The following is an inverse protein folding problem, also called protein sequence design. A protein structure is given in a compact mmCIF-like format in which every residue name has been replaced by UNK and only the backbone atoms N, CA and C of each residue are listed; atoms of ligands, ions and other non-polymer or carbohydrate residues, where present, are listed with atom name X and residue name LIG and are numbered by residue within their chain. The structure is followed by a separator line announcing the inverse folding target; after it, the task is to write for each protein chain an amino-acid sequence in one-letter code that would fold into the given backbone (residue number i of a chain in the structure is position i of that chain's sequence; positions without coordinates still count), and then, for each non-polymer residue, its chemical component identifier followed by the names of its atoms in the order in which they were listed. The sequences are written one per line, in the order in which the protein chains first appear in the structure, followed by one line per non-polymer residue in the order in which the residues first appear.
data_IF_652537910387
#
_entry.id   IF_652537910387
#
_cell.length_a   1.000
_cell.length_b   1.000
_cell.length_c   1.000
_cell.angle_alpha   90.00
_cell.angle_beta   90.00
_cell.angle_gamma   90.00
#
_symmetry.space_group_name_H-M   'P 1'
#
loop_
_entity.id
_entity.type
_entity.pdbx_description
1 polymer ?
#
# COMPACT_ATOMS: atom_id res chain seq x y z
N UNK A 1 11.98 -6.55 -9.63
CA UNK A 1 12.54 -7.84 -9.50
C UNK A 1 12.03 -7.88 -8.39
N UNK A 2 11.70 -9.43 -7.70
CA UNK A 2 11.68 -9.70 -6.50
C UNK A 2 12.49 -9.47 -5.56
N UNK A 3 12.51 -9.14 -4.02
CA UNK A 3 13.30 -8.95 -3.07
C UNK A 3 13.37 -10.06 -2.66
N UNK A 4 14.68 -10.82 -2.36
CA UNK A 4 14.88 -12.02 -1.87
C UNK A 4 15.11 -11.39 -0.19
N UNK A 5 14.37 -12.12 1.01
CA UNK A 5 14.58 -11.74 2.55
C UNK A 5 15.12 -10.12 2.20
N UNK A 6 13.47 -8.73 1.68
CA UNK A 6 13.70 -7.65 1.79
C UNK A 6 14.81 -7.00 0.95
N UNK A 7 16.38 -7.66 0.66
CA UNK A 7 17.05 -7.52 -0.31
C UNK A 7 16.97 -7.31 -1.42
N UNK A 8 17.68 -6.65 -2.92
CA UNK A 8 17.77 -6.93 -3.96
C UNK A 8 18.71 -8.34 -4.43
N UNK A 9 17.56 -8.77 -5.19
CA UNK A 9 18.31 -10.31 -5.55
C UNK A 9 18.93 -9.92 -7.08
N UNK A 10 19.95 -10.71 -7.13
CA UNK A 10 20.75 -10.54 -8.40
C UNK A 10 20.84 -11.99 -8.83
N UNK A 11 20.62 -12.22 -10.10
CA UNK A 11 20.31 -13.59 -11.07
C UNK A 11 22.28 -13.66 -11.57
N UNK A 12 22.25 -14.96 -10.89
CA UNK A 12 24.16 -15.24 -11.94
C UNK A 12 23.64 -15.22 -13.24
N UNK A 13 24.76 -14.41 -13.58
CA UNK A 13 24.88 -14.42 -14.86
C UNK A 13 25.47 -15.77 -16.07
N UNK A 14 25.19 -16.33 -17.02
CA UNK A 14 25.56 -17.35 -17.49
C UNK A 14 26.84 -17.29 -17.81
N UNK A 15 27.54 -18.12 -17.34
CA UNK A 15 28.92 -18.53 -17.79
C UNK A 15 29.35 -17.98 -19.19
N UNK A 16 30.59 -16.87 -19.13
CA UNK A 16 31.25 -16.68 -20.36
C UNK A 16 31.73 -17.35 -21.29
N UNK A 17 32.03 -19.06 -21.03
CA UNK A 17 32.22 -19.78 -21.61
C UNK A 17 31.49 -20.64 -22.10
N UNK A 18 30.21 -20.64 -22.30
CA UNK A 18 29.27 -21.28 -22.23
C UNK A 18 28.89 -21.73 -24.06
N UNK A 19 29.39 -23.26 -23.76
CA UNK A 19 29.59 -23.70 -25.49
C UNK A 19 28.29 -23.58 -26.18
N UNK A 20 27.35 -23.19 -27.19
CA UNK A 20 26.05 -23.33 -27.49
C UNK A 20 25.48 -24.63 -27.44
N UNK A 21 26.42 -25.71 -27.78
CA UNK A 21 25.95 -26.83 -27.88
C UNK A 21 25.68 -27.61 -26.52
N UNK A 22 26.76 -26.83 -25.10
CA UNK A 22 26.22 -27.34 -23.76
C UNK A 22 25.15 -28.02 -22.75
N UNK A 23 25.27 -28.88 -22.94
CA UNK A 23 24.11 -29.78 -22.02
C UNK A 23 24.57 -29.09 -20.38
N UNK A 24 22.98 -28.26 -20.33
CA UNK A 24 22.93 -27.34 -19.02
C UNK A 24 21.37 -27.31 -18.76
N UNK A 25 21.78 -27.18 -17.08
CA UNK A 25 20.17 -27.29 -16.33
C UNK A 25 20.07 -25.52 -16.81
N UNK A 26 18.88 -25.10 -16.62
CA UNK A 26 18.17 -24.40 -16.82
C UNK A 26 16.88 -23.75 -15.97
N UNK A 27 17.11 -22.57 -14.99
CA UNK A 27 15.97 -22.68 -14.21
C UNK A 27 15.07 -21.23 -14.88
N UNK A 28 13.68 -21.99 -15.37
CA UNK A 28 13.03 -20.95 -16.35
C UNK A 28 12.49 -19.86 -15.06
N UNK A 29 12.36 -19.84 -14.53
CA UNK A 29 11.58 -18.83 -13.65
C UNK A 29 12.74 -17.81 -13.11
N UNK A 30 13.81 -18.08 -13.10
CA UNK A 30 14.58 -16.51 -12.88
C UNK A 30 15.34 -16.59 -14.06
N UNK A 31 15.09 -17.59 -15.29
CA UNK A 31 15.80 -17.34 -16.29
C UNK A 31 17.88 -17.55 -16.41
N UNK A 32 18.38 -18.61 -15.31
CA UNK A 32 19.55 -18.70 -14.74
C UNK A 32 19.79 -20.03 -15.68
N UNK A 33 21.38 -20.34 -15.81
CA UNK A 33 21.69 -21.16 -16.00
C UNK A 33 22.88 -21.92 -15.20
N UNK A 34 22.89 -23.00 -15.16
CA UNK A 34 23.92 -24.06 -14.49
C UNK A 34 24.27 -25.57 -14.96
N UNK A 35 25.70 -25.42 -14.71
CA UNK A 35 26.23 -26.39 -15.13
C UNK A 35 26.18 -27.62 -14.03
N UNK A 36 25.69 -27.66 -12.89
CA UNK A 36 26.04 -28.18 -11.89
C UNK A 36 24.54 -28.39 -11.17
N UNK A 37 23.94 -30.01 -11.10
CA UNK A 37 22.64 -30.21 -10.41
C UNK A 37 22.74 -29.62 -8.84
N UNK A 38 23.38 -29.75 -7.98
CA UNK A 38 23.13 -28.94 -6.85
C UNK A 38 22.69 -27.49 -6.47
N UNK A 39 23.54 -26.77 -7.31
CA UNK A 39 23.63 -25.46 -8.00
C UNK A 39 22.29 -25.16 -8.47
N UNK A 40 21.71 -26.07 -9.64
CA UNK A 40 20.20 -25.90 -9.85
C UNK A 40 19.00 -25.89 -8.99
N UNK A 41 19.68 -27.05 -8.58
CA UNK A 41 18.34 -28.04 -7.11
C UNK A 41 18.17 -27.10 -5.97
N UNK A 42 19.57 -26.37 -5.50
CA UNK A 42 19.38 -25.11 -4.68
C UNK A 42 18.65 -23.94 -4.94
N UNK A 43 18.39 -23.66 -6.15
CA UNK A 43 18.00 -22.37 -6.95
C UNK A 43 16.45 -23.04 -7.09
N UNK A 44 15.89 -24.25 -7.35
CA UNK A 44 14.62 -24.27 -6.76
C UNK A 44 13.99 -24.13 -5.85
N UNK A 45 14.59 -25.09 -4.71
CA UNK A 45 14.17 -24.53 -3.48
C UNK A 45 14.19 -23.73 -3.40
N UNK A 46 15.06 -22.76 -3.24
CA UNK A 46 14.86 -20.88 -2.94
C UNK A 46 13.65 -20.35 -3.36
N UNK A 47 13.93 -20.47 -5.16
CA UNK A 47 12.30 -19.95 -5.84
C UNK A 47 11.37 -20.56 -5.25
N UNK A 48 11.39 -21.66 -4.28
CA UNK A 48 9.72 -22.00 -4.23
C UNK A 48 9.75 -22.06 -2.60
N UNK A 49 10.67 -21.12 -1.98
CA UNK A 49 10.85 -20.86 -0.31
C UNK A 49 9.78 -19.43 -0.18
N UNK A 50 9.11 -19.11 0.59
CA UNK A 50 8.33 -18.35 1.21
C UNK A 50 9.28 -17.29 2.05
N UNK A 51 10.53 -17.14 1.29
CA UNK A 51 11.48 -15.94 1.75
C UNK A 51 11.47 -14.59 0.49
N UNK A 52 10.50 -14.44 -0.08
CA UNK A 52 10.46 -13.49 -1.17
C UNK A 52 9.58 -12.45 -0.97
N UNK A 53 9.76 -11.50 -1.27
CA UNK A 53 8.58 -10.23 -1.82
C UNK A 53 8.37 -9.79 -2.50
N UNK A 54 7.72 -9.10 -2.66
CA UNK A 54 7.02 -7.73 -3.94
C UNK A 54 7.96 -6.25 -3.53
N UNK A 55 9.10 -6.14 -4.44
CA UNK A 55 9.39 -4.71 -4.40
C UNK A 55 8.39 -3.67 -4.39
N UNK A 56 7.30 -3.71 -5.46
CA UNK A 56 6.67 -2.78 -5.28
C UNK A 56 5.39 -2.32 -4.43
N UNK A 57 4.75 -3.72 -3.89
CA UNK A 57 3.80 -3.55 -2.71
C UNK A 57 4.35 -3.51 -1.11
N UNK A 58 5.68 -4.49 -1.31
CA UNK A 58 6.04 -4.98 -0.28
C UNK A 58 5.46 -6.09 0.50
N UNK A 59 4.48 -6.72 0.12
CA UNK A 59 3.92 -8.04 0.28
C UNK A 59 4.73 -9.30 0.64
N UNK A 60 5.54 -9.70 2.05
CA UNK A 60 6.68 -10.62 1.65
C UNK A 60 5.63 -12.21 1.90
N UNK A 61 6.59 -13.05 2.38
CA UNK A 61 5.95 -14.15 2.71
C UNK A 61 5.69 -15.15 1.25
N UNK A 62 6.82 -14.73 0.24
CA UNK A 62 5.77 -14.97 -1.61
C UNK A 62 6.95 -16.22 -1.75
N UNK A 63 6.52 -17.05 -2.70
CA UNK A 63 7.35 -17.87 -3.74
C UNK A 63 8.44 -16.50 -4.72
N UNK A 64 8.93 -17.09 -5.82
CA UNK A 64 9.40 -16.12 -6.71
C UNK A 64 8.56 -15.78 -7.23
N UNK A 65 7.66 -16.66 -7.53
CA UNK A 65 6.81 -16.36 -9.20
C UNK A 65 5.72 -15.72 -8.55
N UNK A 66 4.78 -15.89 -7.33
CA UNK A 66 4.18 -15.03 -6.68
C UNK A 66 3.94 -13.77 -6.38
N UNK A 67 5.87 -13.17 -5.95
CA UNK A 67 6.46 -12.44 -5.66
C UNK A 67 6.38 -11.21 -7.55
N UNK A 68 6.53 -11.69 -8.69
CA UNK A 68 6.27 -11.58 -10.03
C UNK A 68 5.32 -10.81 -10.26
N UNK A 69 4.02 -12.16 -10.22
CA UNK A 69 3.06 -11.45 -10.26
C UNK A 69 1.98 -10.36 -9.32
N UNK A 70 2.50 -10.61 -8.16
CA UNK A 70 2.15 -9.44 -7.23
C UNK A 70 2.83 -8.33 -7.99
N UNK A 71 4.29 -7.94 -8.35
CA UNK A 71 4.50 -6.88 -9.06
C UNK A 71 3.93 -6.67 -10.07
N UNK A 72 3.56 -8.05 -11.27
CA UNK A 72 2.82 -7.02 -12.41
C UNK A 72 1.85 -6.53 -12.06
N UNK A 73 1.06 -6.96 -11.53
CA UNK A 73 -0.40 -6.66 -11.01
C UNK A 73 -0.26 -5.66 -10.27
N UNK A 74 0.67 -4.68 -9.15
CA UNK A 74 1.19 -3.84 -8.80
C UNK A 74 1.21 -2.47 -9.99
N UNK A 75 2.09 -2.71 -11.11
CA UNK A 75 1.93 -2.23 -12.37
C UNK A 75 1.16 -2.12 -12.88
N UNK A 76 0.17 -3.07 -13.52
CA UNK A 76 -1.40 -2.44 -14.29
C UNK A 76 -2.16 -1.67 -13.48
N UNK A 77 -1.94 -1.89 -11.71
CA UNK A 77 -2.45 -1.20 -11.04
C UNK A 77 -2.29 0.18 -10.59
N UNK A 78 -0.98 0.46 -10.41
CA UNK A 78 -0.21 1.98 -10.94
C UNK A 78 -0.84 2.70 -12.15
N UNK A 79 -0.73 2.14 -14.03
CA UNK A 79 -1.29 2.40 -14.94
C UNK A 79 -2.36 3.05 -15.07
N UNK A 80 -3.39 2.29 -14.13
CA UNK A 80 -4.76 2.52 -14.58
C UNK A 80 -4.87 3.52 -12.92
N UNK A 81 -4.25 4.42 -12.09
CA UNK A 81 -4.58 5.23 -11.23
C UNK A 81 -5.14 6.36 -11.86
N UNK A 82 -6.12 7.01 -11.36
CA UNK A 82 -6.25 8.27 -12.61
C UNK A 82 -5.54 9.38 -12.20
N UNK A 83 -5.18 9.83 -13.70
CA UNK A 83 -4.74 10.86 -13.67
C UNK A 83 -5.03 11.99 -12.88
N UNK A 84 -6.31 12.72 -13.22
CA UNK A 84 -6.97 13.75 -12.48
C UNK A 84 -6.81 13.61 -10.66
N UNK A 85 -6.60 12.21 -10.18
CA UNK A 85 -6.20 12.66 -9.01
C UNK A 85 -4.55 12.37 -8.17
N UNK A 86 -3.30 11.91 -9.68
CA UNK A 86 -2.59 11.91 -9.30
C UNK A 86 -1.66 13.38 -8.27
N UNK A 87 -1.86 15.10 -9.07
CA UNK A 87 -1.43 15.74 -8.60
C UNK A 87 -2.02 15.81 -7.13
N UNK A 88 -3.58 15.94 -7.06
CA UNK A 88 -4.15 16.30 -5.79
C UNK A 88 -3.48 15.50 -4.35
N UNK A 89 -3.37 14.29 -4.74
CA UNK A 89 -3.24 13.18 -3.50
C UNK A 89 -1.76 13.54 -3.02
N UNK A 90 -0.57 13.64 -4.50
CA UNK A 90 0.58 13.68 -3.90
C UNK A 90 0.79 15.55 -2.95
N UNK A 91 0.08 16.45 -3.77
CA UNK A 91 0.18 17.72 -3.02
C UNK A 91 -0.81 17.43 -1.46
N UNK A 92 -1.53 16.97 -1.48
CA UNK A 92 -2.16 16.44 0.42
C UNK A 92 -0.94 15.50 0.96
N UNK A 93 -0.18 14.88 0.51
CA UNK A 93 0.68 14.25 1.27
C UNK A 93 1.94 14.84 1.39
N UNK A 94 2.23 16.18 0.62
CA UNK A 94 3.17 17.09 1.65
C UNK A 94 2.48 17.85 2.32
N UNK A 95 1.10 17.83 2.44
CA UNK A 95 0.80 18.52 4.01
C UNK A 95 1.01 17.48 4.75
N UNK A 96 1.01 16.42 4.77
CA UNK A 96 0.92 15.33 5.50
C UNK A 96 2.62 15.21 6.79
N UNK A 97 2.67 14.70 7.39
CA UNK A 97 3.71 14.35 8.87
C UNK A 97 3.31 12.99 9.41
N UNK A 98 3.37 12.33 8.84
CA UNK A 98 3.29 10.57 9.29
C UNK A 98 4.47 9.79 9.30
N UNK A 99 5.05 8.90 10.35
CA UNK A 99 6.11 7.91 9.95
C UNK A 99 6.01 6.43 9.39
N UNK A 100 4.17 6.34 9.58
CA UNK A 100 3.77 4.99 8.88
C UNK A 100 2.84 5.33 7.71
N UNK A 101 3.69 4.53 6.68
CA UNK A 101 2.46 4.59 5.50
C UNK A 101 1.13 4.37 5.41
N UNK A 102 0.71 3.64 6.31
CA UNK A 102 -0.70 3.40 6.77
C UNK A 102 -1.48 4.61 7.23
N UNK A 103 -0.54 5.36 8.14
CA UNK A 103 -1.09 6.39 8.78
C UNK A 103 -1.57 7.51 7.66
N UNK A 104 -0.47 7.93 6.66
CA UNK A 104 -0.04 8.82 5.19
C UNK A 104 -1.60 8.41 4.42
N UNK A 105 -1.84 7.38 4.41
CA UNK A 105 -2.45 7.02 3.19
C UNK A 105 -4.22 7.05 3.33
N UNK A 106 -4.06 6.75 5.06
CA UNK A 106 -5.72 6.66 5.98
C UNK A 106 -5.87 8.46 6.50
N UNK A 107 -4.94 9.20 6.68
CA UNK A 107 -5.41 10.77 6.18
C UNK A 107 -5.70 11.31 5.03
N UNK A 108 -5.11 10.58 4.12
CA UNK A 108 -5.29 11.54 2.43
C UNK A 108 -6.72 10.83 1.90
N UNK A 109 -6.58 8.91 2.38
CA UNK A 109 -7.94 8.58 1.65
C UNK A 109 -8.98 9.18 2.03
N UNK A 110 -9.46 9.27 3.44
CA UNK A 110 -10.10 9.54 4.53
C UNK A 110 -10.82 10.98 3.72
N UNK A 111 -9.59 12.05 3.71
CA UNK A 111 -9.50 13.18 3.23
C UNK A 111 -10.55 13.18 1.64
N UNK A 112 -10.15 12.25 0.59
CA UNK A 112 -9.91 12.08 -0.52
C UNK A 112 -11.67 11.16 -0.86
N UNK A 113 -11.92 10.63 0.09
CA UNK A 113 -12.79 9.65 -0.53
C UNK A 113 -14.29 10.42 -0.58
N UNK A 114 -14.53 11.65 -0.07
CA UNK A 114 -16.03 12.59 -0.03
C UNK A 114 -15.67 13.58 -0.97
N UNK A 115 -14.36 14.04 -1.11
CA UNK A 115 -14.03 15.29 -1.98
C UNK A 115 -13.81 15.17 -3.05
N UNK A 116 -14.11 16.07 -4.40
CA UNK A 116 -13.90 16.03 -5.67
C UNK A 116 -13.17 16.93 -5.87
N UNK A 117 -12.27 16.53 -6.75
CA UNK A 117 -11.19 17.35 -7.52
C UNK A 117 -11.62 18.11 -8.49
N UNK A 118 -11.49 19.58 -8.31
CA UNK A 118 -11.13 20.13 -10.40
C UNK A 118 -10.22 18.98 -10.66
N UNK A 119 -11.24 18.67 -12.28
CA UNK A 119 -10.82 17.97 -13.35
C UNK A 119 -11.29 17.08 -13.25
N UNK A 120 -11.51 16.40 -12.22
CA UNK A 120 -12.04 14.96 -11.89
C UNK A 120 -12.85 14.57 -12.77
N UNK A 121 -13.18 13.38 -12.96
CA UNK A 121 -14.13 12.80 -14.01
C UNK A 121 -15.27 12.04 -12.54
N UNK A 122 -16.30 12.32 -12.40
CA UNK A 122 -17.17 11.89 -11.26
C UNK A 122 -18.45 10.81 -12.17
N UNK A 123 -19.03 10.29 -11.56
CA UNK A 123 -21.10 10.29 -11.90
C UNK A 123 -21.67 11.37 -11.28
N UNK A 124 -22.45 11.76 -11.99
CA UNK A 124 -23.45 12.47 -11.18
C UNK A 124 -24.85 12.18 -11.56
N UNK A 125 -26.14 12.14 -10.63
CA UNK A 125 -26.94 12.05 -10.52
C UNK A 125 -27.75 13.07 -11.23
N UNK A 126 -28.14 13.03 -11.97
CA UNK A 126 -29.38 14.07 -12.59
C UNK A 126 -30.79 13.31 -13.11
N UNK A 127 -31.70 13.70 -11.70
CA UNK A 127 -32.76 13.26 -11.88
C UNK A 127 -32.59 11.46 -11.48
N UNK A 128 -33.39 10.64 -12.17
CA UNK A 128 -32.80 9.58 -12.21
C UNK A 128 -31.91 8.47 -13.17
N UNK A 129 -30.85 9.61 -13.81
CA UNK A 129 -29.75 8.87 -14.77
C UNK A 129 -28.88 9.12 -14.17
N UNK A 130 -27.87 8.57 -14.18
CA UNK A 130 -26.41 8.72 -13.90
C UNK A 130 -25.25 8.86 -14.91
N UNK A 131 -25.18 10.39 -15.07
CA UNK A 131 -24.00 10.80 -15.80
C UNK A 131 -22.91 11.03 -15.64
N UNK A 132 -22.03 11.20 -16.49
CA UNK A 132 -20.05 10.79 -16.43
C UNK A 132 -19.88 12.55 -16.43
N UNK A 133 -19.71 12.90 -15.32
CA UNK A 133 -19.32 14.97 -15.70
C UNK A 133 -17.55 14.81 -15.64
N UNK A 134 -17.45 16.27 -16.06
CA UNK A 134 -16.11 16.66 -15.21
C UNK A 134 -16.33 18.08 -14.10
N UNK A 135 -15.52 17.65 -12.86
CA UNK A 135 -15.52 19.04 -12.24
C UNK A 135 -14.66 19.91 -12.65
N UNK A 136 -15.51 20.88 -12.49
CA UNK A 136 -14.89 22.29 -13.03
C UNK A 136 -14.62 23.28 -12.10
N UNK A 137 -15.39 23.41 -11.12
CA UNK A 137 -14.97 24.49 -9.56
C UNK A 137 -15.95 23.59 -8.50
N UNK A 138 -15.35 23.73 -7.57
CA UNK A 138 -15.78 23.57 -6.07
C UNK A 138 -16.32 25.07 -5.51
N UNK A 139 -17.59 24.80 -4.71
CA UNK A 139 -18.46 25.68 -4.32
C UNK A 139 -18.47 25.40 -2.89
N UNK A 140 -17.86 26.40 -1.72
CA UNK A 140 -17.88 26.82 -0.49
C UNK A 140 -18.91 26.66 0.20
N UNK A 141 -19.59 26.05 1.46
CA UNK A 141 -20.59 26.57 2.27
C UNK A 141 -20.45 28.24 2.10
N UNK A 142 -21.65 29.20 2.10
CA UNK A 142 -21.23 30.20 2.16
C UNK A 142 -20.95 31.07 3.31
N UNK A 143 -20.59 30.57 4.80
CA UNK A 143 -19.91 31.00 5.65
C UNK A 143 -18.47 31.05 5.65
N UNK A 144 -17.86 30.49 4.23
CA UNK A 144 -16.25 30.22 4.12
C UNK A 144 -15.92 30.71 3.05
N UNK A 145 -16.08 31.98 2.88
CA UNK A 145 -15.46 32.85 1.78
C UNK A 145 -15.24 34.19 2.82
N UNK A 146 -13.93 34.14 3.12
CA UNK A 146 -13.18 35.67 3.58
C UNK A 146 -13.53 36.56 2.25
N UNK A 147 -14.59 37.76 2.33
CA UNK A 147 -14.83 38.27 1.30
C UNK A 147 -13.74 39.40 0.39
N UNK A 148 -13.48 38.65 -0.44
CA UNK A 148 -12.25 39.42 -1.23
C UNK A 148 -13.49 40.00 -2.94
N UNK A 149 -13.85 40.58 -2.61
CA UNK A 149 -14.95 41.27 -3.32
C UNK A 149 -14.95 42.85 -3.15
N UNK A 150 -14.21 43.70 -3.58
CA UNK A 150 -13.73 45.20 -3.29
C UNK A 150 -15.66 45.60 -3.72
N UNK A 151 -16.01 45.89 -2.75
CA UNK A 151 -17.31 47.23 -3.08
C UNK A 151 -16.77 48.35 -1.72
N UNK A 152 -16.37 49.27 -2.40
CA UNK A 152 -16.27 50.43 -1.63
C UNK A 152 -17.63 51.09 -1.04
N UNK A 153 -17.04 51.02 0.52
CA UNK A 153 -18.22 51.17 1.53
C UNK A 153 -17.37 52.46 2.11
N UNK A 154 -17.64 53.74 1.88
CA UNK A 154 -17.50 55.24 2.59
C UNK A 154 -18.89 54.87 3.60
N UNK A 155 -18.24 54.86 5.45
CA UNK A 155 -17.98 55.84 6.04
C UNK A 155 -17.86 54.90 7.16
N UNK A 156 -17.00 55.37 8.33
CA UNK A 156 -16.94 55.67 9.49
C UNK A 156 -17.07 54.68 10.63
N UNK A 157 -16.38 54.53 11.20
CA UNK A 157 -15.93 54.25 12.75
C UNK A 157 -15.76 52.65 13.32
N UNK A 158 -14.72 52.94 14.39
CA UNK A 158 -14.36 52.00 15.04
C UNK A 158 -14.68 50.54 16.19
N UNK A 159 -14.33 49.62 16.11
CA UNK A 159 -14.35 49.34 17.10
C UNK A 159 -12.93 47.51 16.97
N UNK A 160 -12.48 47.66 17.48
CA UNK A 160 -11.59 46.17 17.27
C UNK A 160 -12.12 44.96 18.20
N UNK A 161 -12.47 43.67 17.20
CA UNK A 161 -12.67 42.54 18.17
C UNK A 161 -12.24 41.52 17.33
N UNK A 162 -10.60 41.69 17.39
CA UNK A 162 -9.98 40.28 17.34
C UNK A 162 -10.53 38.94 17.51
N UNK A 163 -11.42 37.99 17.86
CA UNK A 163 -11.49 37.08 17.50
C UNK A 163 -10.42 35.83 16.26
N UNK A 164 -9.32 35.94 16.24
CA UNK A 164 -9.31 34.41 15.74
C UNK A 164 -9.93 33.32 15.95
N UNK A 165 -10.78 32.77 15.27
CA UNK A 165 -11.48 31.51 15.13
C UNK A 165 -10.58 30.33 14.57
N UNK A 166 -10.37 29.59 15.33
CA UNK A 166 -9.43 28.50 14.60
C UNK A 166 -10.39 27.79 13.61
N UNK A 167 -9.40 27.74 12.22
CA UNK A 167 -10.32 27.49 11.02
C UNK A 167 -11.22 26.41 11.22
N UNK A 168 -12.50 26.42 11.33
CA UNK A 168 -13.43 25.05 11.24
C UNK A 168 -13.32 23.95 9.91
N UNK A 169 -12.72 22.78 10.04
CA UNK A 169 -12.84 22.45 9.31
C UNK A 169 -14.35 21.35 8.44
N UNK A 170 -14.34 21.87 7.00
CA UNK A 170 -15.49 22.12 6.28
C UNK A 170 -15.69 20.69 6.14
N UNK A 171 -17.17 20.21 6.58
CA UNK A 171 -17.67 18.77 6.58
C UNK A 171 -17.71 18.82 4.84
N UNK A 172 -17.52 17.47 3.92
CA UNK A 172 -17.22 16.83 3.00
C UNK A 172 -18.91 17.12 2.53
N UNK A 173 -19.75 17.32 2.71
CA UNK A 173 -21.11 17.30 2.04
C UNK A 173 -21.76 18.48 2.36
N UNK A 174 -21.38 19.98 2.71
CA UNK A 174 -21.52 21.12 2.47
C UNK A 174 -21.09 21.71 1.44
N UNK A 175 -20.56 21.13 0.67
CA UNK A 175 -19.60 21.36 -0.81
C UNK A 175 -20.61 21.00 -1.42
N UNK A 176 -21.07 22.28 -2.88
CA UNK A 176 -21.45 22.15 -4.12
C UNK A 176 -20.38 22.06 -5.47
N UNK A 177 -20.50 20.95 -6.08
CA UNK A 177 -19.70 20.56 -7.40
C UNK A 177 -20.38 21.83 -8.86
N UNK A 178 -19.79 22.21 -9.55
CA UNK A 178 -19.77 23.03 -10.71
C UNK A 178 -19.34 21.93 -11.88
N UNK A 179 -20.32 20.97 -12.08
CA UNK A 179 -19.94 20.21 -13.36
C UNK A 179 -20.09 19.86 -14.68
N UNK A 180 -19.55 19.55 -15.63
CA UNK A 180 -20.00 19.54 -16.73
C UNK A 180 -20.31 18.18 -17.33
N UNK A 181 -20.86 17.85 -18.31
CA UNK A 181 -21.58 16.87 -19.05
C UNK A 181 -20.59 16.24 -19.79
N UNK A 182 -19.45 15.20 -19.24
CA UNK A 182 -18.67 14.47 -21.22
C UNK A 182 -19.41 14.58 -22.41
N UNK A 183 -18.83 15.50 -23.25
CA UNK A 183 -19.33 15.49 -24.41
C UNK A 183 -20.86 16.53 -24.82
N UNK A 184 -20.86 17.37 -23.73
CA UNK A 184 -21.64 18.68 -24.06
C UNK A 184 -20.65 19.89 -23.32
N UNK A 185 -20.46 20.67 -23.98
CA UNK A 185 -19.66 21.48 -23.60
C UNK A 185 -19.84 22.75 -23.29
N UNK A 186 -21.24 23.12 -23.19
CA UNK A 186 -21.65 23.96 -23.46
C UNK A 186 -22.63 24.60 -21.90
N UNK A 187 -23.19 23.52 -21.07
CA UNK A 187 -24.10 22.87 -20.28
C UNK A 187 -22.80 22.57 -19.25
N UNK A 188 -23.18 23.67 -17.70
CA UNK A 188 -22.59 23.57 -16.61
C UNK A 188 -23.75 23.12 -15.08
N UNK A 189 -23.83 22.22 -14.48
CA UNK A 189 -24.96 22.11 -13.90
C UNK A 189 -24.13 22.45 -12.43
N UNK A 190 -25.05 23.00 -11.34
CA UNK A 190 -24.48 22.66 -9.80
C UNK A 190 -24.98 21.85 -9.41
N UNK A 191 -24.49 20.69 -8.66
CA UNK A 191 -24.78 19.72 -8.07
C UNK A 191 -24.37 19.77 -6.59
N UNK A 192 -25.32 19.33 -5.50
CA UNK A 192 -24.91 18.82 -4.14
C UNK A 192 -23.94 17.78 -4.25
N UNK A 193 -22.98 17.86 -3.55
CA UNK A 193 -21.80 16.43 -2.81
C UNK A 193 -22.85 14.81 -2.93
N UNK A 194 -24.05 15.33 -2.44
CA UNK A 194 -24.58 13.93 -2.13
C UNK A 194 -25.47 13.73 -3.78
N UNK A 195 -24.84 13.86 -4.74
CA UNK A 195 -25.55 13.56 -6.02
C UNK A 195 -24.27 13.26 -6.88
N UNK A 196 -22.93 13.38 -6.38
CA UNK A 196 -21.50 13.44 -6.83
C UNK A 196 -21.33 12.21 -6.09
N UNK A 197 -20.76 11.20 -7.29
CA UNK A 197 -19.59 9.72 -6.50
C UNK A 197 -18.83 9.55 -7.66
N UNK A 198 -17.59 8.78 -7.12
CA UNK A 198 -16.54 8.19 -7.97
C UNK A 198 -16.82 6.41 -8.70
N UNK A 199 -16.67 6.48 -10.06
CA UNK A 199 -17.36 5.37 -10.15
C UNK A 199 -16.79 3.97 -9.47
N UNK A 200 -17.44 3.07 -9.09
CA UNK A 200 -16.69 1.89 -8.70
C UNK A 200 -15.63 1.59 -8.62
N UNK A 201 -14.37 1.22 -7.77
CA UNK A 201 -12.93 0.90 -8.11
C UNK A 201 -11.91 1.71 -8.65
N UNK A 202 -12.31 2.98 -8.96
CA UNK A 202 -11.48 3.99 -9.59
C UNK A 202 -10.60 4.61 -8.67
N UNK A 203 -10.57 4.35 -7.38
CA UNK A 203 -10.23 4.87 -5.95
C UNK A 203 -10.37 4.54 -5.05
N UNK A 204 -9.60 3.31 -4.40
CA UNK A 204 -9.60 2.46 -3.79
C UNK A 204 -8.35 2.68 -2.39
N UNK A 205 -8.77 2.19 -1.11
CA UNK A 205 -7.42 2.62 0.18
C UNK A 205 -5.90 1.86 -0.74
N UNK A 206 -6.35 0.81 -1.44
CA UNK A 206 -5.27 0.29 -1.81
C UNK A 206 -4.31 0.36 -2.69
N UNK A 207 -5.10 1.20 -3.76
CA UNK A 207 -4.84 1.94 -4.80
C UNK A 207 -3.85 3.14 -4.48
N UNK A 208 -4.33 3.92 -3.13
CA UNK A 208 -4.04 5.42 -2.84
C UNK A 208 -2.97 4.97 -2.33
N UNK A 209 -2.73 3.89 -1.38
CA UNK A 209 -1.48 3.35 -0.83
C UNK A 209 -0.51 2.92 -1.70
N UNK A 210 -0.59 2.29 -2.70
CA UNK A 210 0.11 1.39 -3.61
C UNK A 210 0.77 3.20 -4.46
N UNK A 211 -0.03 3.93 -4.95
CA UNK A 211 0.46 5.14 -5.50
C UNK A 211 1.23 5.81 -4.72
N UNK A 212 1.05 6.52 -3.24
CA UNK A 212 1.80 6.94 -2.46
C UNK A 212 2.98 6.77 -2.06
N UNK A 213 3.36 4.97 -1.64
CA UNK A 213 4.67 4.37 -2.31
C UNK A 213 5.14 3.86 -3.07
N UNK A 214 4.92 4.72 -4.10
CA UNK A 214 5.91 4.48 -5.60
C UNK A 214 6.21 6.10 -5.65
N UNK A 215 5.53 6.87 -5.17
CA UNK A 215 5.68 8.57 -5.35
C UNK A 215 6.77 8.88 -4.07
N UNK A 216 6.22 8.50 -2.87
CA UNK A 216 6.57 9.16 -1.66
C UNK A 216 7.74 7.97 -1.19
N UNK A 217 9.20 8.69 -0.15
CA UNK A 217 10.02 7.95 0.38
C UNK A 217 9.98 8.77 1.85
N UNK A 218 10.61 7.94 2.39
CA UNK A 218 10.83 7.92 4.06
C UNK A 218 12.29 9.04 4.10
N UNK A 219 11.92 10.28 4.71
CA UNK A 219 13.28 11.48 5.00
C UNK A 219 13.06 11.81 6.45
N UNK A 220 14.29 11.08 7.18
CA UNK A 220 14.27 11.36 8.42
C UNK A 220 13.29 10.84 9.56
N UNK A 221 12.77 9.39 8.91
CA UNK A 221 11.86 9.04 9.81
C UNK A 221 10.14 8.94 9.37
N UNK A 222 10.02 10.56 8.45
CA UNK A 222 8.73 10.77 8.07
C UNK A 222 8.48 10.28 6.63
N UNK A 223 7.16 10.37 5.93
CA UNK A 223 6.79 10.03 4.59
C UNK A 223 7.15 11.82 4.21
N UNK A 224 7.66 11.84 2.73
CA UNK A 224 7.66 13.06 2.05
C UNK A 224 7.30 12.74 0.37
N UNK A 225 7.06 13.25 -0.16
CA UNK A 225 7.17 13.66 -1.18
C UNK A 225 8.23 12.98 -2.24
N UNK A 226 8.54 12.46 -3.11
CA UNK A 226 9.52 12.32 -3.55
C UNK A 226 9.88 13.87 -4.60
N UNK A 227 11.60 14.30 -4.60
CA UNK A 227 11.43 14.99 -4.96
C UNK A 227 11.35 15.35 -6.68
N UNK A 228 11.60 14.19 -7.24
CA UNK A 228 11.66 13.23 -8.60
C UNK A 228 10.05 13.63 -9.38
N UNK A 229 9.43 13.23 -7.91
CA UNK A 229 7.93 13.33 -8.02
C UNK A 229 7.40 14.67 -8.03
N UNK A 230 7.66 15.70 -7.59
CA UNK A 230 7.61 16.99 -6.95
C UNK A 230 7.83 17.78 -8.62
N UNK A 231 8.94 17.54 -9.29
CA UNK A 231 9.49 17.94 -10.65
C UNK A 231 8.49 17.85 -11.58
N UNK A 232 8.00 16.07 -11.48
CA UNK A 232 7.49 15.35 -12.95
C UNK A 232 6.44 15.90 -12.61
N UNK A 233 5.19 16.29 -11.50
CA UNK A 233 4.33 16.46 -11.38
C UNK A 233 3.88 18.19 -11.59
N UNK A 234 4.77 18.85 -11.33
CA UNK A 234 5.21 20.49 -11.28
C UNK A 234 4.17 20.52 -9.88
N UNK A 235 4.25 19.86 -8.95
CA UNK A 235 4.07 20.42 -7.77
C UNK A 235 4.53 21.73 -6.72
N UNK A 236 5.99 22.43 -7.15
CA UNK A 236 6.16 23.54 -6.75
C UNK A 236 5.58 24.65 -6.79
N UNK A 237 4.60 24.97 -8.34
CA UNK A 237 3.95 25.83 -8.70
C UNK A 237 2.52 26.03 -8.31
N UNK A 238 1.92 24.56 -7.33
CA UNK A 238 0.98 24.50 -7.50
C UNK A 238 0.24 24.75 -6.05
N UNK A 239 -0.94 25.26 -5.79
CA UNK A 239 -1.60 25.74 -4.55
C UNK A 239 -2.87 24.89 -4.15
N UNK A 240 -3.56 24.93 -2.91
CA UNK A 240 -4.73 24.00 -2.77
C UNK A 240 -5.40 24.16 -3.70
N UNK A 241 -5.95 25.73 -3.70
CA UNK A 241 -6.92 26.53 -4.70
C UNK A 241 -6.86 25.45 -6.04
N UNK A 242 -5.81 25.32 -6.90
CA UNK A 242 -5.82 25.02 -7.94
C UNK A 242 -6.52 23.34 -8.05
N UNK A 243 -6.79 22.68 -7.13
CA UNK A 243 -7.22 21.43 -7.17
C UNK A 243 -8.87 21.01 -6.01
N UNK A 244 -9.37 21.96 -5.21
CA UNK A 244 -10.32 22.17 -4.33
C UNK A 244 -10.26 23.67 -3.74
N UNK A 245 -11.66 23.99 -3.83
CA UNK A 245 -12.23 25.44 -2.56
C UNK A 245 -12.08 25.08 -1.21
N UNK A 246 -11.68 26.26 -0.27
CA UNK A 246 -11.96 26.13 0.91
C UNK A 246 -10.71 26.00 1.89
N UNK A 247 -10.35 26.26 2.80
CA UNK A 247 -9.31 26.44 3.82
C UNK A 247 -8.20 24.73 3.29
N UNK A 248 -7.11 24.23 3.55
CA UNK A 248 -6.18 22.93 3.28
C UNK A 248 -6.22 22.28 4.71
N UNK A 249 -6.57 21.02 4.32
CA UNK A 249 -6.58 20.02 5.32
C UNK A 249 -5.29 20.03 6.84
N UNK A 250 -5.54 20.48 7.24
CA UNK A 250 -4.91 20.28 9.03
C UNK A 250 -4.42 18.62 9.34
N UNK A 251 -3.51 18.10 8.45
CA UNK A 251 -3.32 16.88 9.05
C UNK A 251 -2.15 16.62 10.72
N UNK A 252 -2.57 15.65 11.02
CA UNK A 252 -1.84 15.15 12.93
C UNK A 252 -0.46 14.86 12.40
N UNK A 253 0.36 14.75 13.26
CA UNK A 253 1.61 14.65 12.82
C UNK A 253 1.90 13.60 14.06
N UNK A 254 2.87 12.92 13.69
CA UNK A 254 3.59 11.61 14.22
C UNK A 254 4.58 11.89 15.29
N UNK A 255 5.22 12.18 15.88
CA UNK A 255 6.25 11.91 16.84
C UNK A 255 7.20 10.52 16.72
N UNK A 256 8.22 11.25 15.77
CA UNK A 256 9.34 10.07 15.43
C UNK A 256 10.00 10.01 16.56
N UNK A 257 10.24 9.17 17.47
CA UNK A 257 10.63 8.38 18.03
C UNK A 257 12.19 8.00 17.75
N UNK A 258 12.64 8.83 17.68
CA UNK A 258 14.37 8.31 17.83
C UNK A 258 14.48 8.06 19.40
N UNK A 259 14.65 6.73 19.09
CA UNK A 259 15.24 5.64 20.40
C UNK A 259 16.42 6.63 20.46
N UNK A 260 16.48 7.59 21.22
CA UNK A 260 18.00 8.16 22.36
C UNK A 260 18.15 6.29 22.39
N UNK A 261 19.06 6.19 22.29
CA UNK A 261 20.03 5.01 22.59
C UNK A 261 20.81 5.15 24.43
N UNK A 262 19.48 4.68 24.81
CA UNK A 262 19.86 4.42 26.97
C UNK A 262 21.41 3.56 26.37
N UNK A 263 22.44 4.07 26.82
CA UNK A 263 23.37 3.60 26.94
C UNK A 263 23.40 2.32 28.30
N UNK A 264 23.51 1.28 27.52
CA UNK A 264 23.61 0.02 28.82
C UNK A 264 24.66 -0.96 28.04
N UNK A 265 25.77 -0.49 28.74
CA UNK A 265 27.23 -1.14 28.91
C UNK A 265 27.40 -2.40 29.32
N UNK A 266 28.22 -3.17 28.23
CA UNK A 266 28.38 -4.47 28.52
C UNK A 266 28.32 -5.57 29.44
N UNK A 267 27.53 -7.00 29.34
CA UNK A 267 29.14 -7.79 30.13
C UNK A 267 28.55 -8.92 29.16
N UNK A 268 30.50 -9.27 28.51
CA UNK A 268 30.86 -10.42 27.74
C UNK A 268 30.63 -11.81 28.65
N UNK A 269 29.83 -12.80 27.29
CA UNK A 269 30.67 -14.01 27.55
C UNK A 269 30.65 -14.37 26.09
N UNK A 270 31.79 -14.83 25.73
CA UNK A 270 31.66 -15.73 24.27
C UNK A 270 31.44 -17.07 24.55
N UNK A 271 31.09 -18.18 23.47
CA UNK A 271 31.61 -19.00 22.39
C UNK A 271 31.15 -19.26 21.30
N UNK A 272 31.84 -19.67 20.68
CA UNK A 272 31.54 -20.08 19.28
C UNK A 272 31.51 -21.73 18.97
N UNK A 273 30.61 -22.46 18.34
CA UNK A 273 30.42 -23.52 17.74
C UNK A 273 29.43 -23.83 16.61
N UNK A 274 29.93 -23.67 15.23
CA UNK A 274 28.88 -24.56 14.34
C UNK A 274 28.60 -25.96 15.03
N UNK A 275 27.79 -26.07 14.09
CA UNK A 275 27.91 -27.81 13.22
C UNK A 275 26.34 -28.75 13.31
N UNK A 276 26.33 -28.73 11.74
CA UNK A 276 25.71 -29.64 11.56
C UNK A 276 25.19 -30.92 11.84
N UNK A 277 24.25 -31.60 11.43
CA UNK A 277 23.99 -33.13 12.40
C UNK A 277 22.39 -33.80 12.88
N UNK A 278 22.11 -34.62 11.88
CA UNK A 278 21.14 -35.07 11.80
C UNK A 278 20.97 -36.45 12.79
N UNK A 279 19.73 -36.74 13.30
CA UNK A 279 19.08 -37.85 13.76
C UNK A 279 19.75 -39.16 14.76
N UNK A 280 19.06 -39.12 16.03
CA UNK A 280 18.53 -40.33 16.61
C UNK A 280 18.07 -40.14 17.50
N UNK A 281 16.80 -41.27 17.85
CA UNK A 281 16.55 -41.51 18.83
C UNK A 281 16.83 -42.14 20.66
N UNK A 282 15.47 -42.08 21.34
CA UNK A 282 15.55 -42.84 22.39
C UNK A 282 15.80 -42.77 23.77
N UNK A 283 14.75 -42.57 24.39
CA UNK A 283 14.59 -42.14 26.10
C UNK A 283 15.37 -43.58 26.65
N UNK A 284 14.87 -43.29 28.14
CA UNK A 284 13.97 -44.04 29.34
C UNK A 284 13.75 -42.99 30.36
N UNK A 285 12.52 -43.28 30.76
CA UNK A 285 11.79 -42.87 32.03
C UNK A 285 12.63 -42.92 33.30
N UNK A 286 12.32 -41.87 33.88
CA UNK A 286 12.02 -41.96 35.53
C UNK A 286 10.66 -41.13 36.26
N UNK A 287 9.79 -41.89 36.90
CA UNK A 287 8.89 -41.27 37.52
C UNK A 287 9.27 -40.22 38.67
N UNK A 288 8.22 -39.38 39.02
CA UNK A 288 7.92 -39.27 40.62
C UNK A 288 6.20 -38.61 40.84
N UNK A 289 5.59 -39.33 41.15
CA UNK A 289 4.41 -38.41 42.00
C UNK A 289 4.46 -37.76 43.03
N UNK A 290 3.87 -36.59 43.30
CA UNK A 290 2.46 -36.37 43.48
C UNK A 290 1.76 -34.96 44.09
N UNK A 291 0.60 -35.05 44.32
CA UNK A 291 -0.13 -34.00 44.89
C UNK A 291 -1.15 -32.84 44.78
N UNK A 292 -2.01 -33.39 44.29
CA UNK A 292 -3.22 -32.04 44.02
C UNK A 292 -3.38 -31.08 44.80
N UNK A 293 -4.05 -30.15 44.78
CA UNK A 293 -5.44 -29.85 45.18
C UNK A 293 -5.67 -28.34 44.43
N UNK A 294 -6.96 -28.23 43.27
CA UNK A 294 -8.09 -28.19 43.82
C UNK A 294 -8.63 -26.65 42.87
N UNK A 295 -9.45 -26.73 41.74
CA UNK A 295 -10.45 -25.87 41.66
C UNK A 295 -10.55 -24.68 41.96
N UNK A 296 -10.86 -23.44 40.53
CA UNK A 296 -11.64 -22.68 39.85
C UNK A 296 -12.04 -22.23 38.78
N UNK A 297 -13.12 -22.42 38.15
CA UNK A 297 -13.43 -21.97 36.77
C UNK A 297 -12.88 -20.82 35.96
N UNK A 298 -12.83 -21.50 34.43
CA UNK A 298 -13.27 -20.80 33.32
C UNK A 298 -12.77 -19.67 33.06
N UNK A 299 -11.98 -19.19 31.88
CA UNK A 299 -12.56 -19.83 30.63
C UNK A 299 -11.25 -19.06 29.74
N UNK A 300 -11.02 -19.67 28.63
CA UNK A 300 -10.00 -20.03 27.21
C UNK A 300 -10.48 -19.08 26.37
N UNK A 301 -9.73 -18.30 25.58
CA UNK A 301 -9.82 -17.90 24.25
C UNK A 301 -9.15 -19.08 22.91
N UNK A 302 -10.73 -19.11 22.21
CA UNK A 302 -10.40 -20.34 21.41
C UNK A 302 -9.18 -19.52 20.26
N UNK A 303 -8.18 -20.05 19.84
CA UNK A 303 -7.36 -19.71 18.78
C UNK A 303 -8.10 -21.28 17.77
N UNK A 304 -8.52 -21.04 16.07
CA UNK A 304 -9.13 -21.92 15.26
C UNK A 304 -7.57 -22.08 14.93
N UNK A 305 -7.21 -23.57 15.03
CA UNK A 305 -6.10 -23.92 14.16
C UNK A 305 -7.07 -24.38 12.99
N UNK A 306 -6.97 -24.06 11.44
CA UNK A 306 -7.43 -24.63 10.35
C UNK A 306 -7.03 -26.39 9.87
N UNK A 307 -8.09 -26.82 10.43
CA UNK A 307 -7.17 -28.26 9.40
C UNK A 307 -7.32 -28.57 8.29
N UNK A 308 -6.33 -28.46 7.60
CA UNK A 308 -6.21 -29.42 6.13
C UNK A 308 -6.83 -30.43 5.62
N UNK A 309 -7.62 -31.04 5.05
CA UNK A 309 -8.54 -32.33 4.96
C UNK A 309 -6.80 -33.41 4.47
N UNK A 310 -6.69 -34.42 5.45
CA UNK A 310 -5.38 -35.05 4.77
C UNK A 310 -5.99 -36.38 4.10
N UNK A 311 -5.72 -35.89 2.77
CA UNK A 311 -5.55 -37.39 1.87
C UNK A 311 -5.45 -38.71 2.24
N UNK A 312 -6.31 -39.73 1.99
CA UNK A 312 -6.13 -40.94 2.26
C UNK A 312 -5.32 -41.48 1.67
N UNK A 313 -4.84 -42.55 2.42
CA UNK A 313 -3.26 -43.32 1.85
C UNK A 313 -3.92 -44.03 0.23
N UNK A 314 -5.18 -44.49 0.01
CA UNK A 314 -5.64 -44.94 -1.23
C UNK A 314 -5.45 -43.80 -2.45
N UNK A 315 -6.49 -42.55 -1.78
CA UNK A 315 -5.98 -41.11 -2.97
C UNK A 315 -4.65 -41.04 -3.43
N UNK A 316 -3.38 -41.23 -2.33
CA UNK A 316 -2.18 -40.59 -3.25
C UNK A 316 -1.89 -42.31 -3.84
N UNK A 317 -2.16 -42.97 -3.84
CA UNK A 317 -2.02 -44.55 -4.50
C UNK A 317 -2.60 -43.81 -5.81
N UNK A 318 -3.86 -43.48 -5.58
CA UNK A 318 -4.53 -43.61 -7.22
C UNK A 318 -3.66 -42.41 -8.16
N UNK A 319 -3.31 -41.03 -7.16
CA UNK A 319 -2.50 -39.91 -8.06
C UNK A 319 -1.09 -40.23 -8.04
N UNK A 320 -1.00 -41.57 -7.85
CA UNK A 320 0.65 -41.87 -7.99
C UNK A 320 0.54 -43.25 -9.20
N UNK A 321 -0.64 -43.87 -9.49
CA UNK A 321 -0.51 -44.49 -10.66
C UNK A 321 -0.90 -43.81 -11.65
N UNK A 322 -2.16 -42.80 -11.71
CA UNK A 322 -2.07 -41.93 -12.65
C UNK A 322 -1.23 -41.05 -13.36
N UNK A 323 0.14 -40.53 -12.60
CA UNK A 323 1.14 -39.83 -13.10
C UNK A 323 2.13 -40.76 -13.96
N UNK A 324 1.61 -42.53 -13.29
CA UNK A 324 3.14 -43.36 -13.96
C UNK A 324 2.37 -44.17 -15.60
N UNK A 325 1.12 -43.56 -15.29
CA UNK A 325 0.50 -43.86 -16.80
C UNK A 325 0.24 -42.28 -17.89
N UNK A 326 0.45 -41.17 -17.19
CA UNK A 326 0.60 -40.46 -17.88
C UNK A 326 2.27 -40.56 -18.80
N UNK A 327 2.97 -41.13 -17.67
CA UNK A 327 4.63 -41.27 -18.20
C UNK A 327 5.13 -42.18 -19.32
N UNK A 328 3.76 -42.98 -19.07
CA UNK A 328 3.83 -44.34 -20.26
C UNK A 328 3.06 -44.15 -21.62
N UNK A 329 2.60 -42.58 -21.64
CA UNK A 329 1.61 -42.64 -23.25
C UNK A 329 2.30 -41.35 -23.79
#
# INVERSE_FOLDING_TARGET
MPLLRRQPFHRIKPPPDLSPDEEVFHCKLTNEIFRDYEDFFERIILCNSLVWSCAITGRASLTYQEAIESEEKALKNLATFPSYLQRPILFLASLTHRSRLNELNDDIFVYTKDRYFIDEMVEVMLGNERKTCKVLRVVPPAAAVPEVNGCIIIDSDEEEASSKSKPVALKADQYKYVVQERGKSNITITVPAKHVSRKKGVYTRDKSKLYLKQYCETVQGIWKVKESAIRKKGLKDCSFSDFFAGPPPTFGFSESKRKSAGRREEDESINSADVSGLLSSKSPKKKKEDKKKEKTDKVQPKSEELEMPRLTNEEKAAIKEQFKQQKMA
#
